data_IF_911412672376
#
_entry.id   IF_911412672376
#
_cell.length_a   1.000
_cell.length_b   1.000
_cell.length_c   1.000
_cell.angle_alpha   90.00
_cell.angle_beta   90.00
_cell.angle_gamma   90.00
#
_symmetry.space_group_name_H-M   'P 1'
#
loop_
_entity.id
_entity.type
_entity.pdbx_description
1 polymer ?
#
# COMPACT_ATOMS: atom_id res chain seq x y z
N UNK A 1 16.45 -21.24 16.73
CA UNK A 1 16.83 -20.71 17.50
C UNK A 1 17.84 -19.42 16.89
N UNK A 2 17.15 -18.29 16.41
CA UNK A 2 17.84 -17.46 15.99
C UNK A 2 18.92 -16.38 16.53
N UNK A 3 18.47 -16.42 18.17
CA UNK A 3 18.82 -15.64 18.80
C UNK A 3 20.10 -16.23 19.77
N UNK A 4 21.55 -15.90 19.51
CA UNK A 4 22.46 -16.25 20.47
C UNK A 4 22.92 -15.46 21.52
N UNK A 5 22.42 -14.76 22.15
CA UNK A 5 22.48 -13.45 22.78
C UNK A 5 21.90 -13.99 24.32
N UNK A 6 21.96 -13.17 25.51
CA UNK A 6 21.58 -13.03 26.43
C UNK A 6 19.61 -13.37 26.56
N UNK A 7 19.08 -13.09 27.73
CA UNK A 7 17.59 -13.06 27.98
C UNK A 7 17.00 -11.94 27.12
N UNK A 8 16.26 -12.12 26.35
CA UNK A 8 15.53 -10.96 25.69
C UNK A 8 14.02 -10.85 25.99
N UNK A 9 13.81 -9.15 26.86
CA UNK A 9 12.50 -8.89 27.28
C UNK A 9 11.77 -8.54 26.14
N UNK A 10 10.34 -8.50 26.17
CA UNK A 10 9.70 -7.35 24.78
C UNK A 10 8.34 -7.22 26.45
N UNK A 11 8.40 -5.91 26.10
CA UNK A 11 7.19 -5.22 26.82
C UNK A 11 6.81 -4.07 26.16
N UNK A 12 5.03 -3.64 26.05
CA UNK A 12 4.26 -2.84 26.10
C UNK A 12 4.48 -2.06 26.68
N UNK A 13 5.13 -0.82 26.22
CA UNK A 13 5.06 0.59 27.03
C UNK A 13 3.93 1.73 26.64
N UNK A 14 3.72 2.50 27.45
CA UNK A 14 2.80 3.71 26.91
C UNK A 14 3.01 4.63 28.05
N UNK A 15 4.48 4.78 28.13
CA UNK A 15 4.97 6.29 28.63
C UNK A 15 5.19 7.11 27.67
N UNK A 16 6.04 8.64 27.79
CA UNK A 16 5.84 9.65 27.13
C UNK A 16 6.66 9.31 26.01
N UNK A 17 7.78 8.67 25.89
CA UNK A 17 8.81 8.32 25.34
C UNK A 17 7.89 7.57 23.87
N UNK A 18 7.74 6.36 24.16
CA UNK A 18 6.97 5.28 22.92
C UNK A 18 5.54 6.21 22.69
N UNK A 19 5.03 6.87 23.30
CA UNK A 19 3.59 7.86 22.58
C UNK A 19 4.55 8.55 21.89
N UNK A 20 5.33 9.40 21.79
CA UNK A 20 6.11 10.43 20.83
C UNK A 20 7.11 9.43 19.69
N UNK A 21 7.57 8.21 19.57
CA UNK A 21 8.10 7.39 18.56
C UNK A 21 6.75 6.50 18.00
N UNK A 22 5.70 6.97 18.38
CA UNK A 22 4.12 6.19 17.55
C UNK A 22 3.98 4.91 17.37
N UNK A 23 3.32 4.33 16.67
CA UNK A 23 2.49 2.95 16.51
C UNK A 23 3.56 2.20 16.04
N UNK A 24 4.78 2.44 15.16
CA UNK A 24 6.05 1.30 14.53
C UNK A 24 7.21 1.86 15.58
N UNK A 25 7.10 2.72 16.17
CA UNK A 25 8.23 3.28 17.16
C UNK A 25 8.96 2.27 18.14
N UNK A 26 10.38 1.84 19.05
CA UNK A 26 10.67 0.93 19.56
C UNK A 26 12.16 1.48 20.36
N UNK A 27 12.49 0.77 21.43
CA UNK A 27 13.77 1.48 21.54
C UNK A 27 14.66 -0.66 22.09
N UNK A 28 15.53 -0.31 21.73
CA UNK A 28 16.41 -1.44 22.44
C UNK A 28 17.73 -1.26 23.49
N UNK A 29 17.51 -1.83 24.40
CA UNK A 29 18.78 -1.84 25.51
C UNK A 29 19.06 -3.01 26.05
N UNK A 30 20.29 -3.04 26.05
CA UNK A 30 20.95 -4.09 26.44
C UNK A 30 21.66 -3.68 27.45
N UNK A 31 21.20 -4.61 29.05
CA UNK A 31 22.06 -4.49 30.02
C UNK A 31 22.46 -5.55 30.92
N UNK A 32 23.98 -5.22 31.68
CA UNK A 32 24.20 -6.45 32.53
C UNK A 32 23.24 -8.09 31.53
N UNK A 33 23.62 -8.10 30.85
CA UNK A 33 23.42 -9.22 29.81
C UNK A 33 21.44 -9.71 29.42
N UNK A 34 21.13 -8.85 29.87
CA UNK A 34 19.61 -8.97 29.53
C UNK A 34 18.89 -8.03 28.39
N UNK A 35 18.33 -8.18 27.03
CA UNK A 35 17.84 -7.13 26.05
C UNK A 35 16.68 -7.16 26.82
N UNK A 36 16.31 -5.74 26.42
CA UNK A 36 14.66 -5.08 26.63
C UNK A 36 14.46 -4.24 25.41
N UNK A 37 13.25 -4.89 24.51
CA UNK A 37 12.55 -4.15 23.65
C UNK A 37 11.40 -3.70 23.88
N UNK A 38 11.21 -2.23 24.09
CA UNK A 38 9.91 -1.76 24.57
C UNK A 38 9.27 -0.78 23.32
N UNK A 39 8.14 -0.75 23.34
CA UNK A 39 7.69 -0.17 22.50
C UNK A 39 5.87 0.31 22.88
N UNK A 40 5.22 1.34 21.55
CA UNK A 40 3.83 1.39 21.99
C UNK A 40 2.86 0.46 21.40
N UNK A 41 3.32 -0.60 20.66
CA UNK A 41 2.37 -1.17 19.83
C UNK A 41 3.16 -3.01 20.01
N UNK A 42 2.31 -4.20 19.72
CA UNK A 42 2.54 -5.22 18.54
C UNK A 42 3.68 -4.90 17.91
N UNK A 43 3.28 -3.83 16.74
CA UNK A 43 4.05 -3.49 15.26
C UNK A 43 5.28 -3.11 15.93
N UNK A 44 5.16 -2.36 17.04
CA UNK A 44 6.62 -1.56 17.08
C UNK A 44 7.78 -2.90 18.02
N UNK A 45 6.86 -3.58 18.49
CA UNK A 45 7.88 -5.14 19.07
C UNK A 45 8.08 -5.51 18.29
N UNK A 46 7.56 -5.75 16.80
CA UNK A 46 7.96 -6.81 16.07
C UNK A 46 9.06 -6.19 15.47
N UNK A 47 9.25 -4.72 14.59
CA UNK A 47 10.16 -3.92 14.33
C UNK A 47 11.58 -4.06 15.06
N UNK A 48 11.48 -3.91 16.50
CA UNK A 48 12.75 -3.91 17.60
C UNK A 48 13.31 -4.99 17.49
N UNK A 49 12.42 -6.59 17.17
CA UNK A 49 13.06 -7.97 17.02
C UNK A 49 13.85 -7.87 15.64
N UNK A 50 12.83 -7.62 14.86
CA UNK A 50 13.80 -7.70 13.49
C UNK A 50 14.87 -6.72 13.58
N UNK A 51 15.01 -5.72 14.07
CA UNK A 51 16.41 -5.22 13.93
C UNK A 51 16.78 -5.34 14.81
N UNK A 52 16.86 -5.86 16.14
CA UNK A 52 17.77 -7.02 16.65
C UNK A 52 18.42 -7.81 16.63
N UNK A 53 17.54 -9.05 15.37
CA UNK A 53 18.47 -9.82 14.69
C UNK A 53 19.16 -9.23 13.68
N UNK A 54 18.67 -8.43 12.83
CA UNK A 54 19.58 -7.88 11.73
C UNK A 54 21.60 -7.34 12.22
N UNK A 55 21.13 -6.81 13.49
CA UNK A 55 22.16 -6.20 14.01
C UNK A 55 23.18 -7.74 14.72
N UNK A 56 22.34 -8.69 15.05
CA UNK A 56 23.24 -10.01 15.41
C UNK A 56 23.59 -10.82 14.34
N UNK A 57 22.59 -10.78 13.22
CA UNK A 57 23.58 -11.30 11.57
C UNK A 57 24.19 -10.24 11.15
N UNK A 58 24.66 -9.43 11.11
CA UNK A 58 25.58 -8.84 10.77
C UNK A 58 27.17 -8.51 12.04
N UNK A 59 26.98 -9.20 12.65
CA UNK A 59 28.06 -9.42 14.12
C UNK A 59 28.34 -8.56 14.15
N UNK A 60 27.13 -7.53 15.08
CA UNK A 60 27.24 -6.23 15.85
C UNK A 60 27.55 -6.49 17.12
N UNK A 61 27.96 -5.99 18.16
CA UNK A 61 28.18 -6.41 19.69
C UNK A 61 27.02 -5.63 20.14
N UNK A 62 25.74 -6.69 20.47
CA UNK A 62 24.38 -6.37 21.23
C UNK A 62 24.74 -6.41 23.11
N UNK A 63 26.01 -6.46 23.23
CA UNK A 63 25.92 -6.27 24.54
C UNK A 63 25.58 -5.32 25.51
N UNK A 64 26.36 -3.77 24.85
CA UNK A 64 25.64 -2.60 24.86
C UNK A 64 24.94 -1.82 24.29
N UNK A 65 23.48 -2.67 23.63
CA UNK A 65 22.61 -1.10 23.33
C UNK A 65 21.84 -0.40 23.72
N UNK A 66 21.58 0.50 23.24
CA UNK A 66 20.70 2.20 23.45
C UNK A 66 19.85 2.53 22.06
N UNK A 67 19.19 1.38 21.87
CA UNK A 67 18.64 2.34 20.48
C UNK A 67 17.29 3.22 20.82
N UNK A 68 16.96 3.94 19.92
CA UNK A 68 15.56 4.80 19.85
C UNK A 68 15.56 4.56 18.29
N UNK A 69 14.57 4.18 17.90
CA UNK A 69 13.76 4.15 16.44
C UNK A 69 12.76 4.21 16.33
N UNK A 70 12.50 5.00 14.91
CA UNK A 70 11.07 5.11 14.22
C UNK A 70 11.01 5.21 13.14
N UNK A 71 10.58 4.49 11.97
CA UNK A 71 10.46 5.16 10.39
C UNK A 71 9.90 6.18 10.18
N UNK A 72 11.03 6.77 9.54
CA UNK A 72 11.03 8.12 8.93
C UNK A 72 9.82 8.35 8.04
N UNK A 73 8.91 7.88 7.75
CA UNK A 73 7.73 7.63 6.83
C UNK A 73 6.64 6.69 7.73
N UNK A 74 5.18 6.82 7.42
CA UNK A 74 4.14 6.55 7.70
C UNK A 74 3.79 5.36 7.03
N UNK A 75 3.63 5.67 5.73
CA UNK A 75 3.57 4.94 4.26
C UNK A 75 4.54 4.41 3.70
N UNK A 76 5.27 3.02 3.64
CA UNK A 76 5.94 2.24 3.08
C UNK A 76 5.32 1.03 2.26
N UNK A 77 4.57 0.87 1.09
CA UNK A 77 4.32 0.23 0.14
C UNK A 77 4.84 -0.41 -0.75
N UNK A 78 4.70 -1.61 -0.87
CA UNK A 78 5.17 -2.03 -2.01
C UNK A 78 3.83 -2.28 -3.61
N UNK A 79 4.30 -1.82 -4.23
CA UNK A 79 3.15 -1.88 -5.47
C UNK A 79 3.48 -3.24 -6.64
N UNK A 80 2.88 -4.19 -6.42
CA UNK A 80 2.99 -4.87 -7.43
C UNK A 80 2.17 -4.62 -8.77
N UNK A 81 2.77 -5.44 -9.92
CA UNK A 81 1.91 -5.21 -11.35
C UNK A 81 1.49 -6.07 -11.49
N UNK A 82 1.07 -7.62 -10.92
CA UNK A 82 0.56 -8.67 -10.73
C UNK A 82 -0.65 -8.42 -11.84
N UNK A 83 -1.08 -9.27 -13.06
CA UNK A 83 -2.17 -9.46 -13.78
C UNK A 83 -2.77 -10.33 -12.66
N UNK A 84 -3.94 -10.85 -13.02
CA UNK A 84 -5.85 -11.64 -12.55
C UNK A 84 -5.27 -13.06 -13.52
N UNK A 85 -4.66 -12.27 -14.32
CA UNK A 85 -3.58 -14.07 -15.19
C UNK A 85 -2.81 -14.90 -14.88
N UNK A 86 -2.43 -14.52 -13.51
CA UNK A 86 -1.25 -14.87 -12.99
C UNK A 86 0.28 -14.61 -13.71
N UNK A 87 -0.02 -13.22 -14.53
CA UNK A 87 1.14 -12.52 -15.51
C UNK A 87 1.51 -11.27 -14.56
N UNK A 88 2.90 -10.88 -15.05
CA UNK A 88 2.87 -9.52 -14.22
C UNK A 88 3.50 -8.24 -15.60
N UNK A 89 3.00 -7.02 -15.17
CA UNK A 89 3.13 -5.87 -16.40
C UNK A 89 2.74 -6.30 -17.68
N UNK A 90 2.67 -6.52 -18.79
CA UNK A 90 2.12 -6.34 -19.71
C UNK A 90 2.24 -7.79 -20.20
N UNK A 91 2.78 -9.09 -19.37
CA UNK A 91 3.40 -10.44 -19.50
C UNK A 91 4.52 -10.99 -19.87
N UNK A 92 5.23 -9.39 -19.74
CA UNK A 92 6.90 -10.39 -20.60
C UNK A 92 7.67 -9.81 -19.25
N UNK A 93 7.08 -9.77 -17.97
CA UNK A 93 7.84 -9.42 -16.67
C UNK A 93 7.90 -10.70 -15.87
N UNK A 94 7.11 -11.42 -15.75
CA UNK A 94 7.50 -12.86 -15.41
C UNK A 94 5.92 -13.68 -14.92
N UNK A 95 6.15 -14.06 -13.64
CA UNK A 95 5.08 -14.87 -13.05
C UNK A 95 4.48 -13.61 -11.76
N UNK A 96 2.67 -13.98 -11.53
CA UNK A 96 2.53 -13.42 -10.63
C UNK A 96 3.10 -13.76 -9.16
N UNK A 97 3.33 -13.10 -7.77
CA UNK A 97 3.49 -13.98 -6.26
C UNK A 97 1.92 -14.62 -6.21
N UNK A 98 1.29 -13.76 -6.44
CA UNK A 98 -0.29 -14.61 -6.44
C UNK A 98 -0.72 -15.40 -7.53
N UNK A 99 -1.17 -16.74 -6.54
CA UNK A 99 -1.88 -17.30 -7.59
C UNK A 99 -3.43 -17.73 -7.17
N UNK A 100 -4.25 -16.77 -7.87
CA UNK A 100 -5.82 -16.87 -7.58
C UNK A 100 -6.46 -17.73 -8.00
N UNK A 101 -6.12 -18.89 -8.17
CA UNK A 101 -6.74 -19.65 -8.17
C UNK A 101 -6.39 -20.59 -7.39
N UNK A 102 -5.43 -20.68 -6.87
CA UNK A 102 -5.52 -21.57 -5.50
C UNK A 102 -5.78 -20.89 -3.95
N UNK A 103 -6.30 -19.31 -4.15
CA UNK A 103 -6.85 -19.10 -2.93
C UNK A 103 -8.43 -19.07 -3.09
N UNK A 104 -9.24 -20.05 -3.23
CA UNK A 104 -9.86 -20.65 -2.93
C UNK A 104 -10.48 -21.17 -1.22
N UNK A 105 -9.33 -22.47 -1.18
CA UNK A 105 -9.58 -23.65 -0.44
C UNK A 105 -8.27 -23.39 0.38
N UNK A 106 -7.01 -23.04 -0.11
CA UNK A 106 -5.77 -23.13 1.13
C UNK A 106 -4.98 -21.66 0.57
N UNK A 107 -4.30 -21.44 1.81
CA UNK A 107 -3.02 -20.35 1.33
C UNK A 107 -1.79 -20.77 1.72
N UNK A 108 -0.92 -20.64 0.34
CA UNK A 108 0.45 -21.28 0.67
C UNK A 108 1.09 -20.36 1.61
N UNK A 109 1.96 -21.11 2.30
CA UNK A 109 2.96 -20.31 2.80
C UNK A 109 3.96 -19.21 2.53
N UNK A 110 4.02 -19.46 1.22
CA UNK A 110 4.81 -18.43 0.62
C UNK A 110 4.45 -17.01 0.82
N UNK A 111 3.23 -16.97 0.96
CA UNK A 111 2.51 -15.48 1.26
C UNK A 111 2.55 -15.29 2.85
N UNK A 112 3.03 -16.17 4.02
CA UNK A 112 3.45 -15.61 5.10
C UNK A 112 5.19 -15.13 4.84
N UNK A 113 5.50 -16.26 3.99
CA UNK A 113 7.22 -15.62 3.83
C UNK A 113 7.55 -14.81 3.43
N UNK A 114 6.79 -14.11 2.39
CA UNK A 114 6.61 -13.05 1.77
C UNK A 114 5.85 -11.69 2.87
N UNK A 115 5.08 -12.14 3.70
CA UNK A 115 4.75 -10.91 4.96
C UNK A 115 5.86 -10.47 6.30
N UNK A 116 6.55 -12.00 6.29
CA UNK A 116 7.59 -11.48 6.92
C UNK A 116 8.98 -11.25 6.35
N UNK A 117 9.15 -11.43 5.29
CA UNK A 117 10.23 -10.66 4.84
C UNK A 117 9.98 -9.10 4.54
N UNK A 118 8.83 -8.68 4.26
CA UNK A 118 8.74 -7.25 4.13
C UNK A 118 8.46 -6.67 5.59
N UNK A 119 7.86 -7.19 6.35
CA UNK A 119 8.08 -6.52 7.76
C UNK A 119 9.76 -6.39 8.58
N UNK A 120 9.98 -7.33 7.89
CA UNK A 120 11.84 -7.46 8.73
C UNK A 120 12.18 -6.34 8.28
N UNK A 121 11.73 -5.31 6.52
CA UNK A 121 12.65 -4.25 6.64
C UNK A 121 11.53 -2.80 6.48
N UNK A 122 10.51 -3.24 7.14
CA UNK A 122 9.63 -2.29 7.90
C UNK A 122 8.45 -1.67 6.67
N UNK A 123 8.75 -2.75 5.59
CA UNK A 123 7.36 -2.31 4.87
C UNK A 123 6.25 -3.08 6.03
N UNK A 124 4.66 -2.20 5.10
CA UNK A 124 3.85 -1.93 6.19
C UNK A 124 2.28 -2.26 5.34
N UNK A 125 2.49 -2.08 3.84
CA UNK A 125 1.86 -2.11 2.66
C UNK A 125 1.82 -3.11 1.52
N UNK A 126 1.00 -3.38 0.67
CA UNK A 126 0.86 -3.86 -0.71
C UNK A 126 0.21 -3.25 -1.58
N UNK A 127 0.17 -2.73 -2.69
CA UNK A 127 -0.45 -2.96 -3.61
C UNK A 127 -0.35 -4.51 -4.52
N UNK A 128 -1.71 -4.83 -4.77
CA UNK A 128 -1.76 -6.47 -4.94
C UNK A 128 -1.45 -6.63 -6.62
N UNK A 129 -2.35 -5.44 -7.07
CA UNK A 129 -2.58 -6.14 -8.76
C UNK A 129 -2.29 -4.32 -9.45
N UNK A 130 -1.65 -5.24 -10.91
CA UNK A 130 -1.39 -4.20 -12.00
C UNK A 130 -2.05 -2.78 -11.65
N UNK A 131 -1.42 -2.06 -11.41
CA UNK A 131 -1.76 0.05 -12.23
C UNK A 131 -2.72 -0.17 -13.53
N UNK A 132 -2.18 -1.33 -14.48
CA UNK A 132 -3.54 -0.95 -15.27
C UNK A 132 -4.48 -2.16 -14.84
N UNK A 133 -4.98 -2.06 -13.74
CA UNK A 133 -6.30 -2.98 -12.96
C UNK A 133 -7.76 -3.36 -14.41
N UNK A 134 -7.42 -4.74 -14.35
CA UNK A 134 -9.06 -5.01 -14.58
C UNK A 134 -10.18 -5.01 -13.26
N UNK A 135 -11.01 -4.22 -14.01
CA UNK A 135 -12.29 -4.09 -13.00
C UNK A 135 -12.70 -5.39 -11.98
N UNK A 136 -12.29 -6.04 -12.55
CA UNK A 136 -12.85 -7.62 -12.10
C UNK A 136 -12.09 -7.96 -10.59
N UNK A 137 -11.24 -7.28 -10.25
CA UNK A 137 -10.41 -7.25 -9.27
C UNK A 137 -11.44 -6.52 -8.08
N UNK A 138 -12.44 -5.88 -8.13
CA UNK A 138 -13.73 -5.25 -7.72
C UNK A 138 -14.88 -6.76 -7.55
N UNK A 139 -14.49 -7.56 -8.02
CA UNK A 139 -15.82 -8.26 -7.69
C UNK A 139 -15.89 -9.01 -6.47
N UNK A 140 -16.85 -9.91 -6.01
CA UNK A 140 -17.13 -10.51 -5.10
C UNK A 140 -16.25 -11.55 -4.73
N UNK A 141 -16.15 -12.21 -5.81
CA UNK A 141 -15.25 -13.59 -6.25
C UNK A 141 -13.72 -13.34 -5.44
N UNK A 142 -13.06 -12.43 -6.14
CA UNK A 142 -11.88 -11.83 -6.17
C UNK A 142 -11.80 -11.29 -4.70
N UNK A 143 -12.71 -10.10 -4.51
CA UNK A 143 -12.67 -9.68 -2.73
C UNK A 143 -12.85 -10.69 -1.86
N UNK A 144 -12.68 -11.83 -1.90
CA UNK A 144 -12.71 -13.02 -0.76
C UNK A 144 -11.56 -12.87 -0.97
N UNK A 145 -10.28 -13.25 -2.31
CA UNK A 145 -9.23 -14.09 -2.48
C UNK A 145 -8.60 -12.97 -1.72
N UNK A 146 -8.76 -11.73 -2.25
CA UNK A 146 -8.14 -10.56 -1.48
C UNK A 146 -7.90 -10.51 0.29
N UNK A 147 -9.49 -11.08 0.70
CA UNK A 147 -9.36 -10.87 1.73
C UNK A 147 -8.18 -12.05 2.41
N UNK A 148 -8.20 -13.17 1.86
CA UNK A 148 -7.33 -13.93 2.55
C UNK A 148 -5.60 -13.66 2.76
N UNK A 149 -5.41 -12.54 1.38
CA UNK A 149 -3.73 -12.48 1.47
C UNK A 149 -4.44 -11.85 2.61
N UNK A 150 -5.13 -10.53 2.61
CA UNK A 150 -4.91 -9.29 3.96
C UNK A 150 -5.06 -10.26 5.38
N UNK A 151 -5.43 -11.23 5.39
CA UNK A 151 -5.96 -12.18 6.76
C UNK A 151 -4.04 -12.85 7.35
N UNK A 152 -3.61 -13.28 5.94
CA UNK A 152 -2.11 -13.49 6.25
C UNK A 152 -1.17 -12.38 6.59
N UNK A 153 -1.76 -11.03 6.25
CA UNK A 153 -0.61 -10.15 6.28
C UNK A 153 -0.73 -9.39 7.17
N UNK A 154 -1.89 -9.54 7.93
CA UNK A 154 -2.35 -8.33 8.86
C UNK A 154 -1.24 -8.67 10.34
N UNK A 155 -0.90 -9.81 10.72
CA UNK A 155 -0.14 -10.16 11.76
C UNK A 155 1.11 -9.27 11.78
N UNK A 156 1.36 -8.95 10.46
CA UNK A 156 2.70 -8.84 9.87
C UNK A 156 2.36 -7.15 9.91
N UNK A 157 1.41 -7.09 10.47
CA UNK A 157 1.11 -5.06 10.17
C UNK A 157 1.09 -4.49 8.38
N UNK A 158 1.00 -5.46 7.90
CA UNK A 158 1.40 -4.98 6.14
C UNK A 158 -0.45 -4.98 5.97
N UNK A 159 -0.77 -3.85 6.10
CA UNK A 159 -2.02 -3.67 4.87
C UNK A 159 -2.50 -3.46 3.39
N UNK A 160 -3.39 -4.32 3.04
CA UNK A 160 -3.48 -4.26 1.42
C UNK A 160 -3.68 -3.19 1.14
N UNK A 161 -3.81 -2.96 -0.31
CA UNK A 161 -4.06 -1.78 -1.30
C UNK A 161 -4.32 -2.33 -2.49
N UNK A 162 -5.60 -1.94 -3.30
CA UNK A 162 -5.65 -2.52 -4.37
C UNK A 162 -5.70 -1.42 -5.75
N UNK A 163 -5.19 -1.38 -7.13
CA UNK A 163 -5.20 -0.66 -8.02
C UNK A 163 -6.61 -1.24 -8.43
N UNK A 164 -6.79 0.34 -9.05
CA UNK A 164 -8.67 0.35 -9.12
C UNK A 164 -8.80 0.86 -11.06
N UNK A 165 -9.77 0.06 -11.61
CA UNK A 165 -9.74 0.68 -13.08
C UNK A 165 -10.95 1.82 -12.72
N UNK A 166 -10.99 3.39 -13.17
CA UNK A 166 -11.47 4.27 -13.06
C UNK A 166 -13.19 4.05 -13.52
N UNK A 167 -13.28 3.16 -14.53
CA UNK A 167 -14.37 3.06 -15.14
C UNK A 167 -14.87 1.42 -14.63
N UNK A 168 -14.26 1.05 -13.17
CA UNK A 168 -15.17 0.31 -12.38
C UNK A 168 -16.63 0.34 -12.67
N UNK A 169 -17.63 1.46 -12.02
CA UNK A 169 -19.05 1.72 -12.03
C UNK A 169 -19.50 1.32 -13.34
N UNK A 170 -18.98 1.23 -15.02
CA UNK A 170 -19.45 1.41 -15.61
C UNK A 170 -19.48 -0.76 -16.12
N UNK A 171 -18.40 -0.70 -15.65
CA UNK A 171 -17.35 -2.47 -16.24
C UNK A 171 -18.52 -3.50 -15.25
N UNK A 172 -18.60 -2.86 -13.89
CA UNK A 172 -19.27 -3.97 -12.67
C UNK A 172 -20.78 -3.39 -12.56
N UNK A 173 -21.07 -2.33 -11.67
CA UNK A 173 -22.09 -1.64 -11.70
C UNK A 173 -23.59 -1.37 -13.23
N UNK A 174 -22.54 -1.55 -14.06
CA UNK A 174 -23.73 -1.20 -15.37
C UNK A 174 -23.96 0.16 -15.63
N UNK A 175 -23.67 1.25 -14.52
CA UNK A 175 -23.67 2.11 -15.07
C UNK A 175 -23.48 3.02 -16.41
N UNK A 176 -24.10 3.52 -16.89
CA UNK A 176 -23.66 4.09 -18.48
C UNK A 176 -22.46 5.33 -18.59
N UNK A 177 -22.15 5.91 -17.44
CA UNK A 177 -20.89 6.82 -16.86
C UNK A 177 -20.16 6.63 -16.31
N UNK A 178 -18.80 6.88 -15.98
CA UNK A 178 -17.64 6.91 -14.96
C UNK A 178 -17.66 8.75 -14.10
N UNK A 179 -18.43 9.30 -14.67
CA UNK A 179 -17.73 10.71 -14.30
C UNK A 179 -17.94 10.99 -13.23
N UNK A 180 -16.98 11.62 -12.03
CA UNK A 180 -16.66 11.63 -10.64
C UNK A 180 -18.05 12.63 -9.99
N UNK A 181 -18.37 13.41 -10.62
CA UNK A 181 -19.08 14.19 -10.13
C UNK A 181 -21.07 13.82 -10.17
N UNK A 182 -21.41 12.38 -10.53
CA UNK A 182 -22.04 12.25 -10.86
C UNK A 182 -22.75 11.19 -9.53
N UNK A 183 -23.74 11.32 -9.08
CA UNK A 183 -24.14 10.93 -7.86
C UNK A 183 -24.46 9.36 -7.72
N UNK A 184 -24.63 8.72 -8.64
CA UNK A 184 -24.93 7.27 -8.84
C UNK A 184 -23.19 6.40 -9.03
N UNK A 185 -22.62 7.34 -9.49
CA UNK A 185 -21.01 6.93 -9.51
C UNK A 185 -20.58 6.97 -8.42
N UNK A 186 -20.86 8.20 -7.55
CA UNK A 186 -20.39 8.19 -6.37
C UNK A 186 -20.79 7.52 -5.27
N UNK A 187 -22.53 7.05 -5.48
CA UNK A 187 -23.04 5.95 -4.55
C UNK A 187 -22.42 4.72 -4.73
N UNK A 188 -22.17 3.94 -6.04
CA UNK A 188 -21.95 3.12 -6.80
C UNK A 188 -20.04 2.78 -5.75
N UNK A 189 -19.42 4.03 -5.79
CA UNK A 189 -18.12 3.53 -4.90
C UNK A 189 -18.20 3.55 -3.67
N UNK A 190 -19.36 4.55 -2.97
CA UNK A 190 -19.33 4.16 -1.20
C UNK A 190 -19.91 3.14 -1.11
N UNK A 191 -20.60 2.30 -2.06
CA UNK A 191 -21.28 1.12 -1.85
C UNK A 191 -20.23 -0.04 -1.67
N UNK A 192 -19.20 0.11 -2.53
CA UNK A 192 -18.01 -1.26 -3.33
C UNK A 192 -16.87 -1.08 -2.28
N UNK A 193 -17.21 0.50 -1.70
CA UNK A 193 -15.95 0.67 -0.50
C UNK A 193 -16.58 0.28 0.83
N UNK A 194 -17.58 0.22 1.46
CA UNK A 194 -18.69 -0.52 2.18
C UNK A 194 -18.14 -1.73 2.28
N UNK A 195 -18.12 -2.81 1.19
CA UNK A 195 -18.28 -4.07 0.77
C UNK A 195 -16.72 -4.90 1.34
N UNK A 196 -16.02 -3.62 0.77
CA UNK A 196 -14.42 -3.73 0.66
C UNK A 196 -14.36 -3.78 2.19
N UNK A 197 -14.86 -2.93 3.23
CA UNK A 197 -14.68 -2.83 4.47
C UNK A 197 -15.05 -3.61 5.63
N UNK A 198 -16.20 -4.07 4.90
CA UNK A 198 -16.77 -5.17 5.53
C UNK A 198 -16.02 -6.88 5.55
N UNK A 199 -15.40 -6.95 4.44
CA UNK A 199 -14.39 -8.02 4.51
C UNK A 199 -13.31 -7.83 4.92
N UNK A 200 -12.41 -6.96 4.78
CA UNK A 200 -11.03 -6.78 5.11
C UNK A 200 -11.12 -5.26 6.34
N UNK A 201 -11.15 -5.26 7.31
CA UNK A 201 -11.53 -3.99 7.96
C UNK A 201 -10.61 -3.12 8.19
N UNK A 202 -9.08 -3.58 7.86
CA UNK A 202 -7.84 -2.75 7.81
C UNK A 202 -7.76 -2.27 6.50
N UNK A 203 -8.23 -2.66 5.69
CA UNK A 203 -7.88 -2.31 3.78
C UNK A 203 -7.43 -0.67 3.93
N UNK A 204 -6.13 -0.66 3.28
CA UNK A 204 -5.69 -0.01 3.24
C UNK A 204 -6.01 1.22 2.02
N UNK A 205 -6.44 1.52 0.98
CA UNK A 205 -7.24 2.33 0.16
C UNK A 205 -7.27 1.41 -1.18
N UNK A 206 -6.78 2.90 -2.12
CA UNK A 206 -6.89 2.76 -3.56
C UNK A 206 -5.25 2.80 -4.52
N UNK A 207 -4.87 2.79 -4.92
CA UNK A 207 -4.15 3.00 -5.94
C UNK A 207 -4.77 3.24 -7.64
N UNK A 208 -4.45 4.29 -8.27
CA UNK A 208 -5.32 4.58 -9.26
C UNK A 208 -4.29 5.54 -10.67
N UNK A 209 -4.42 4.77 -11.59
CA UNK A 209 -3.66 5.51 -13.41
C UNK A 209 -4.70 5.55 -13.63
N UNK A 210 -4.75 6.83 -13.95
CA UNK A 210 -6.40 7.27 -14.49
C UNK A 210 -5.96 7.80 -16.25
N UNK A 211 -6.71 7.78 -17.37
CA UNK A 211 -6.27 8.61 -17.88
C UNK A 211 -5.48 8.00 -19.15
N UNK A 212 -4.25 7.31 -18.87
CA UNK A 212 -3.36 6.19 -19.44
C UNK A 212 -3.45 4.85 -20.12
N UNK A 213 -3.00 5.12 -21.52
CA UNK A 213 -2.81 3.36 -21.92
C UNK A 213 -4.13 2.46 -21.71
N UNK A 214 -4.98 3.37 -21.83
CA UNK A 214 -6.36 2.59 -22.52
C UNK A 214 -6.95 2.42 -20.87
N UNK A 215 -6.85 3.26 -20.19
CA UNK A 215 -7.22 2.81 -18.72
C UNK A 215 -7.99 4.74 -18.45
N UNK A 216 -9.66 3.98 -18.20
CA UNK A 216 -10.41 5.40 -17.41
C UNK A 216 -9.97 6.44 -17.08
N UNK A 217 -10.26 7.69 -17.21
CA UNK A 217 -10.26 8.60 -16.28
C UNK A 217 -10.81 9.90 -16.00
N UNK A 218 -11.01 10.62 -15.16
CA UNK A 218 -11.41 12.05 -15.19
C UNK A 218 -11.68 12.95 -16.13
N UNK A 219 -10.35 13.02 -17.38
CA UNK A 219 -10.52 13.97 -18.27
C UNK A 219 -11.40 13.14 -19.34
N UNK A 220 -12.21 12.39 -19.12
CA UNK A 220 -12.56 11.87 -20.43
C UNK A 220 -13.90 12.24 -19.93
N UNK A 221 -14.19 12.99 -19.04
CA UNK A 221 -15.62 13.32 -18.33
C UNK A 221 -15.53 15.00 -18.23
N UNK A 222 -14.16 15.66 -19.00
CA UNK A 222 -14.10 16.58 -18.95
C UNK A 222 -13.84 17.63 -17.17
N UNK A 223 -13.70 16.46 -16.29
CA UNK A 223 -12.72 16.68 -14.94
C UNK A 223 -11.59 16.56 -14.68
N UNK A 224 -10.88 17.56 -13.46
CA UNK A 224 -9.56 17.46 -13.13
C UNK A 224 -9.62 15.95 -12.46
N UNK A 225 -7.73 15.65 -12.27
CA UNK A 225 -7.49 14.91 -11.79
C UNK A 225 -8.03 14.90 -10.07
N UNK A 226 -8.23 15.90 -9.74
CA UNK A 226 -8.61 16.18 -7.98
C UNK A 226 -10.08 16.07 -7.75
N UNK A 227 -10.97 16.04 -9.06
CA UNK A 227 -12.56 15.45 -8.96
C UNK A 227 -12.22 14.10 -8.95
N UNK A 228 -11.68 13.65 -9.58
CA UNK A 228 -11.88 12.02 -9.54
C UNK A 228 -11.55 11.43 -8.72
N UNK A 229 -9.99 11.83 -7.60
CA UNK A 229 -9.24 11.18 -6.75
C UNK A 229 -9.89 11.74 -5.52
N UNK A 230 -10.70 12.87 -5.44
CA UNK A 230 -11.31 13.25 -4.47
C UNK A 230 -13.07 12.35 -4.08
N UNK A 231 -13.26 12.29 -5.59
CA UNK A 231 -14.75 11.70 -5.26
C UNK A 231 -14.36 9.53 -4.32
N UNK A 232 -13.23 9.36 -5.09
CA UNK A 232 -12.52 8.02 -4.14
C UNK A 232 -11.91 7.89 -2.74
N UNK A 233 -11.89 9.43 -2.81
CA UNK A 233 -10.89 9.62 -1.41
C UNK A 233 -12.18 9.46 -0.13
N UNK A 234 -13.36 10.64 -0.58
CA UNK A 234 -14.71 10.74 0.09
C UNK A 234 -15.12 9.38 0.44
N UNK A 235 -15.35 8.55 -0.67
CA UNK A 235 -15.80 6.88 -0.22
C UNK A 235 -14.95 6.41 0.72
N UNK A 236 -13.28 5.98 0.51
CA UNK A 236 -12.49 5.81 1.38
C UNK A 236 -12.71 6.44 2.67
N UNK A 237 -12.73 7.84 3.43
CA UNK A 237 -12.63 8.56 4.32
C UNK A 237 -12.99 7.99 5.80
N UNK A 238 -14.29 7.68 5.68
CA UNK A 238 -15.07 7.29 6.92
C UNK A 238 -14.06 5.64 7.36
N UNK A 239 -13.71 4.96 6.74
CA UNK A 239 -12.74 3.83 7.18
C UNK A 239 -10.87 4.43 7.18
N UNK A 240 -10.69 5.69 7.03
CA UNK A 240 -9.50 5.80 7.32
C UNK A 240 -8.53 5.48 6.00
N UNK A 241 -8.86 5.29 4.93
CA UNK A 241 -8.58 4.90 4.18
C UNK A 241 -7.97 6.06 2.93
N UNK A 242 -6.81 5.52 2.16
CA UNK A 242 -6.24 6.61 1.32
C UNK A 242 -6.25 6.43 -0.38
N UNK A 243 -6.31 7.30 -1.17
CA UNK A 243 -6.19 7.25 -2.38
C UNK A 243 -4.36 7.74 -3.08
N UNK A 244 -3.75 6.63 -3.54
CA UNK A 244 -2.57 7.01 -3.84
C UNK A 244 -2.96 7.30 -5.51
N UNK A 245 -2.82 8.46 -5.88
CA UNK A 245 -3.27 8.75 -7.47
C UNK A 245 -1.84 9.08 -8.37
N UNK A 246 -2.01 8.56 -9.20
CA UNK A 246 -0.84 8.48 -9.93
C UNK A 246 -0.81 9.92 -10.73
N UNK A 247 0.52 10.79 -11.14
CA UNK A 247 0.60 11.87 -11.80
C UNK A 247 1.92 11.24 -12.27
N UNK A 248 1.77 11.25 -13.88
CA UNK A 248 2.02 11.41 -14.97
C UNK A 248 1.59 11.74 -15.94
N UNK A 249 2.28 11.79 -17.07
CA UNK A 249 1.56 12.32 -18.40
C UNK A 249 0.88 11.61 -18.75
N UNK A 250 -0.51 11.49 -19.39
CA UNK A 250 -1.58 11.27 -19.89
C UNK A 250 -1.80 10.68 -21.11
N UNK A 251 -1.74 11.78 -22.18
CA UNK A 251 -1.69 12.41 -23.30
C UNK A 251 -0.69 13.00 -23.81
N UNK A 252 0.70 12.78 -24.45
CA UNK A 252 1.71 13.64 -24.29
C UNK A 252 1.32 14.02 -25.93
N UNK A 253 1.54 15.84 -25.53
CA UNK A 253 1.31 16.33 -26.21
C UNK A 253 2.60 17.29 -26.64
N UNK A 254 3.55 17.30 -25.09
CA UNK A 254 4.46 17.98 -25.41
C UNK A 254 5.61 16.88 -25.61
N UNK A 255 7.13 16.79 -26.00
CA UNK A 255 8.30 16.09 -26.31
C UNK A 255 8.66 15.87 -24.35
N UNK A 256 8.67 16.81 -23.93
CA UNK A 256 8.92 16.86 -22.34
C UNK A 256 7.55 16.28 -21.33
N UNK A 257 7.88 15.12 -21.12
CA UNK A 257 6.97 14.54 -20.46
C UNK A 257 7.11 14.88 -19.41
N UNK A 258 8.06 15.43 -18.23
CA UNK A 258 7.92 15.70 -17.28
C UNK A 258 7.03 17.18 -16.92
N UNK A 259 8.17 18.01 -17.75
CA UNK A 259 7.48 19.26 -17.51
C UNK A 259 5.87 19.24 -17.51
N UNK A 260 5.39 18.19 -18.46
CA UNK A 260 3.69 18.31 -18.85
C UNK A 260 3.26 18.20 -17.71
N UNK A 261 3.65 16.49 -17.23
CA UNK A 261 2.79 16.28 -16.01
C UNK A 261 3.15 17.44 -14.74
N UNK A 262 4.24 18.26 -14.81
CA UNK A 262 4.04 19.20 -13.57
C UNK A 262 2.49 19.88 -13.92
N UNK A 263 2.67 20.86 -15.16
CA UNK A 263 1.88 21.76 -15.66
C UNK A 263 0.16 21.17 -15.30
N UNK A 264 -0.08 20.15 -15.49
CA UNK A 264 -1.26 19.43 -15.40
C UNK A 264 -1.46 19.42 -13.87
N UNK A 265 -0.57 18.75 -13.05
CA UNK A 265 -0.63 18.67 -11.39
C UNK A 265 -0.39 19.90 -10.74
N UNK A 266 0.38 20.98 -11.01
CA UNK A 266 0.57 22.25 -10.08
C UNK A 266 -0.58 22.98 -9.93
N UNK A 267 -1.79 23.21 -10.86
CA UNK A 267 -2.54 24.20 -10.85
C UNK A 267 -3.83 23.28 -9.78
N UNK A 268 -3.63 22.30 -9.48
CA UNK A 268 -4.53 21.61 -8.78
C UNK A 268 -3.74 21.29 -7.33
N UNK A 269 -2.62 21.95 -7.07
CA UNK A 269 -2.32 22.04 -5.58
C UNK A 269 -2.69 22.64 -4.22
N UNK A 270 -3.11 21.89 -3.65
CA UNK A 270 -4.26 22.34 -2.61
C UNK A 270 -5.96 21.97 -2.75
N UNK A 271 -6.43 21.11 -3.70
CA UNK A 271 -7.63 21.11 -4.39
C UNK A 271 -7.77 19.44 -3.74
N UNK A 272 -6.42 18.63 -3.36
CA UNK A 272 -6.97 16.94 -3.08
C UNK A 272 -7.20 17.05 -1.81
N UNK A 273 -8.23 16.40 -1.17
CA UNK A 273 -8.66 15.98 0.34
C UNK A 273 -7.31 15.40 0.56
N UNK A 274 -7.15 15.48 2.25
CA UNK A 274 -6.61 14.99 2.76
C UNK A 274 -5.87 13.71 2.86
N UNK A 275 -6.32 12.49 2.58
CA UNK A 275 -6.39 11.19 2.52
C UNK A 275 -5.99 10.99 0.69
N UNK A 276 -5.67 11.70 -0.10
CA UNK A 276 -5.16 11.71 -1.01
C UNK A 276 -3.90 12.18 -1.26
N UNK A 277 -2.95 10.88 -1.74
CA UNK A 277 -1.48 11.03 -1.72
C UNK A 277 -1.10 10.92 -3.35
N UNK A 278 -0.01 11.90 -3.90
CA UNK A 278 -0.25 12.31 -5.34
C UNK A 278 1.08 11.64 -5.54
N UNK A 279 1.16 10.17 -6.43
CA UNK A 279 2.15 9.38 -6.02
C UNK A 279 3.01 9.90 -7.60
N UNK A 280 3.87 10.47 -7.23
CA UNK A 280 5.15 10.64 -8.49
C UNK A 280 6.10 9.92 -9.05
N UNK A 281 6.04 9.35 -10.09
CA UNK A 281 7.26 8.88 -11.14
C UNK A 281 8.61 9.04 -10.35
N UNK A 282 9.69 8.31 -9.84
CA UNK A 282 10.80 8.60 -9.82
C UNK A 282 11.88 8.88 -11.55
N UNK A 283 11.46 9.63 -11.66
CA UNK A 283 11.74 10.06 -12.99
C UNK A 283 10.90 9.21 -14.48
N UNK A 284 11.35 9.48 -16.21
CA UNK A 284 10.06 9.65 -16.45
C UNK A 284 10.47 8.48 -16.99
N UNK A 285 10.46 7.31 -16.48
CA UNK A 285 10.45 5.51 -17.22
C UNK A 285 10.32 4.99 -16.18
N UNK A 286 9.07 3.95 -15.51
CA UNK A 286 8.68 3.52 -14.25
C UNK A 286 10.43 2.22 -14.12
N UNK A 287 10.50 2.30 -12.82
CA UNK A 287 12.10 0.83 -12.69
C UNK A 287 12.96 1.63 -13.32
N UNK A 288 13.65 2.42 -13.60
CA UNK A 288 15.23 3.34 -14.24
C UNK A 288 15.71 4.28 -13.23
N UNK A 289 16.45 3.24 -12.17
CA UNK A 289 17.08 4.31 -11.17
C UNK A 289 18.16 5.03 -11.68
N UNK A 290 18.46 4.99 -12.83
CA UNK A 290 19.31 6.21 -13.63
C UNK A 290 19.21 7.57 -13.81
N UNK A 291 18.04 7.67 -13.73
CA UNK A 291 17.45 8.73 -14.52
C UNK A 291 15.92 9.36 -13.71
N UNK A 292 16.05 9.83 -12.80
CA UNK A 292 15.45 10.63 -11.30
C UNK A 292 14.80 11.81 -11.99
#
# INVERSE_FOLDING_TARGET
ALWKGGEVDLQLCADETHRRLGKEGYTIRTSEGKTVLEAATEQGLLYATYHLLRLQAEGADCTRLDIQEKPAFDIRVLNHWDNLDGTIERGYAGRSLWKWEDLTDSVSARYREYARANASVGINGTVLNNVNASPEILSSDYLQKVRKLADVFRPYGIKVYLSVNFASPMKLGGLSTADPLDEEVARWWKEKVQEIYGLIPDFGGFLVKANSEGQPGPCDYGRTHAEGANMLAEALKPYGGIVMWRAFVYSPSDADRAKQAYLEFQPLDGRFRDNVMVQVKNGPIDFQPREP
#
